data_IF_620150581403
#
_entry.id   IF_620150581403
#
_cell.length_a   1.000
_cell.length_b   1.000
_cell.length_c   1.000
_cell.angle_alpha   90.00
_cell.angle_beta   90.00
_cell.angle_gamma   90.00
#
_symmetry.space_group_name_H-M   'P 1'
#
loop_
_entity.id
_entity.type
_entity.pdbx_description
1 polymer ?
#
# COMPACT_ATOMS: atom_id res chain seq x y z
N UNK A 1 5.14 -24.16 27.81
CA UNK A 1 5.99 -23.80 26.31
C UNK A 1 4.88 -23.96 25.67
N UNK A 2 4.44 -25.09 25.24
CA UNK A 2 3.43 -25.43 23.92
C UNK A 2 2.06 -24.88 23.59
N UNK A 3 1.51 -24.33 24.82
CA UNK A 3 0.46 -22.83 24.96
C UNK A 3 0.85 -21.29 24.66
N UNK A 4 1.80 -21.34 24.59
CA UNK A 4 2.57 -19.76 24.10
C UNK A 4 2.89 -20.26 22.62
N UNK A 5 3.29 -20.95 22.25
CA UNK A 5 3.88 -21.07 20.94
C UNK A 5 2.61 -20.85 20.36
N UNK A 6 1.51 -22.45 20.59
CA UNK A 6 -0.18 -21.78 20.24
C UNK A 6 -0.57 -20.34 19.53
N UNK A 7 -0.61 -19.70 20.94
CA UNK A 7 -0.92 -18.47 20.59
C UNK A 7 -0.62 -17.73 19.94
N UNK A 8 0.64 -17.74 19.97
CA UNK A 8 2.01 -16.41 18.88
C UNK A 8 1.80 -17.28 17.64
N UNK A 9 1.44 -18.54 17.31
CA UNK A 9 1.13 -18.74 15.69
C UNK A 9 -0.20 -18.68 15.31
N UNK A 10 -1.15 -18.06 16.25
CA UNK A 10 -2.52 -17.76 15.83
C UNK A 10 -2.33 -16.44 15.83
N UNK A 11 -1.74 -15.75 16.46
CA UNK A 11 -1.47 -14.28 16.45
C UNK A 11 -0.60 -13.80 15.28
N UNK A 12 0.35 -14.94 14.20
CA UNK A 12 1.19 -14.12 13.25
C UNK A 12 0.29 -14.18 11.94
N UNK A 13 -0.92 -16.17 12.34
CA UNK A 13 -1.45 -16.11 10.76
C UNK A 13 -2.68 -15.29 10.57
N UNK A 14 -3.42 -14.43 11.63
CA UNK A 14 -3.78 -13.57 11.62
C UNK A 14 -2.97 -11.88 10.85
N UNK A 15 -2.00 -11.16 11.91
CA UNK A 15 -0.93 -10.61 11.17
C UNK A 15 -1.11 -10.54 10.01
N UNK A 16 -0.84 -12.08 8.85
CA UNK A 16 -0.62 -11.86 7.21
C UNK A 16 -1.92 -12.03 6.93
N UNK A 17 -2.60 -12.47 7.42
CA UNK A 17 -4.42 -12.08 7.19
C UNK A 17 -4.66 -10.68 6.74
N UNK A 18 -4.09 -9.91 7.71
CA UNK A 18 -4.27 -8.36 7.90
C UNK A 18 -3.44 -7.91 6.84
N UNK A 19 -1.85 -8.19 6.77
CA UNK A 19 -1.30 -7.39 5.80
C UNK A 19 -1.55 -7.81 4.36
N UNK A 20 -2.45 -9.45 4.08
CA UNK A 20 -2.50 -9.38 2.67
C UNK A 20 -4.10 -8.38 2.20
N UNK A 21 -4.71 -8.01 3.22
CA UNK A 21 -5.89 -7.87 3.01
C UNK A 21 -5.68 -6.23 2.51
N UNK A 22 -4.82 -5.74 3.81
CA UNK A 22 -4.74 -4.07 3.76
C UNK A 22 -3.20 -3.43 2.57
N UNK A 23 -2.46 -4.78 2.10
CA UNK A 23 -1.98 -4.72 0.71
C UNK A 23 -2.85 -4.29 -0.71
N UNK A 24 -4.21 -5.44 -0.48
CA UNK A 24 -4.93 -5.61 -1.78
C UNK A 24 -5.64 -3.82 -1.92
N UNK A 25 -5.93 -3.60 -0.77
CA UNK A 25 -7.07 -2.13 -0.29
C UNK A 25 -5.81 -1.13 -0.50
N UNK A 26 -4.64 -1.12 -0.85
CA UNK A 26 -3.86 -0.13 -0.87
C UNK A 26 -3.62 0.47 -2.15
N UNK A 27 -3.10 -1.02 -3.04
CA UNK A 27 -3.05 -1.15 -4.39
C UNK A 27 -4.85 -0.33 -4.97
N UNK A 28 -5.60 -0.77 -4.58
CA UNK A 28 -7.00 -0.38 -5.16
C UNK A 28 -7.30 0.93 -5.27
N UNK A 29 -6.88 1.62 -4.09
CA UNK A 29 -6.86 3.15 -3.67
C UNK A 29 -5.78 3.74 -4.31
N UNK A 30 -4.88 3.36 -4.50
CA UNK A 30 -3.38 4.14 -5.86
C UNK A 30 -4.17 4.04 -6.71
N UNK A 31 -4.39 3.14 -7.07
CA UNK A 31 -5.16 2.62 -8.61
C UNK A 31 -6.55 3.80 -8.96
N UNK A 32 -6.81 3.78 -8.32
CA UNK A 32 -8.29 4.71 -8.09
C UNK A 32 -7.72 6.03 -8.18
N UNK A 33 -6.66 6.38 -7.31
CA UNK A 33 -5.92 7.36 -6.71
C UNK A 33 -5.57 8.17 -8.38
N UNK A 34 -4.83 7.03 -8.88
CA UNK A 34 -3.50 7.46 -9.90
C UNK A 34 -4.98 8.21 -11.57
N UNK A 35 -6.26 7.02 -11.41
CA UNK A 35 -6.84 7.65 -12.25
C UNK A 35 -7.50 9.05 -12.22
N UNK A 36 -8.10 9.75 -11.03
CA UNK A 36 -8.31 10.96 -10.59
C UNK A 36 -7.31 11.85 -10.93
N UNK A 37 -6.40 11.47 -10.77
CA UNK A 37 -4.92 12.52 -10.49
C UNK A 37 -4.79 12.85 -12.23
N UNK A 38 -4.51 11.69 -13.19
CA UNK A 38 -4.53 12.02 -14.81
C UNK A 38 -5.84 12.75 -15.12
N UNK A 39 -6.99 12.53 -14.50
CA UNK A 39 -8.14 12.86 -15.01
C UNK A 39 -7.93 14.78 -14.96
N UNK A 40 -7.89 15.12 -13.29
CA UNK A 40 -7.43 16.25 -12.97
C UNK A 40 -6.44 16.87 -13.50
N UNK A 41 -5.07 16.45 -14.01
CA UNK A 41 -4.04 17.06 -14.54
C UNK A 41 -4.12 17.54 -15.86
N UNK A 42 -5.18 16.20 -16.82
CA UNK A 42 -5.50 16.52 -18.48
C UNK A 42 -6.79 17.46 -18.42
N UNK A 43 -7.65 17.51 -18.00
CA UNK A 43 -8.98 17.77 -18.35
C UNK A 43 -9.49 19.17 -17.45
N UNK A 44 -9.23 19.34 -16.74
CA UNK A 44 -9.48 20.45 -15.40
C UNK A 44 -8.22 21.59 -15.70
N UNK A 45 -8.56 22.54 -16.01
CA UNK A 45 -7.61 23.56 -15.66
C UNK A 45 -7.85 24.28 -14.79
N UNK A 46 -7.98 23.80 -13.61
CA UNK A 46 -7.93 23.68 -11.96
C UNK A 46 -6.43 24.08 -11.45
N UNK A 47 -5.64 23.14 -12.58
CA UNK A 47 -4.21 23.38 -12.22
C UNK A 47 -3.62 25.23 -12.55
N UNK A 48 -4.57 25.60 -13.71
CA UNK A 48 -4.33 26.81 -13.97
C UNK A 48 -5.05 28.14 -12.70
N UNK A 49 -6.07 27.86 -12.24
CA UNK A 49 -6.77 28.56 -11.57
C UNK A 49 -6.36 28.42 -9.94
N UNK A 50 -6.04 27.88 -9.37
CA UNK A 50 -5.42 27.56 -7.90
C UNK A 50 -3.60 27.30 -8.51
N UNK A 51 -3.00 28.49 -8.46
CA UNK A 51 -1.66 28.15 -8.28
C UNK A 51 -0.76 27.89 -7.33
N UNK A 52 -1.54 28.26 -5.94
CA UNK A 52 -1.29 27.90 -4.85
C UNK A 52 -1.38 26.15 -4.17
N UNK A 53 -2.34 25.55 -5.29
CA UNK A 53 -2.02 24.11 -5.15
C UNK A 53 -1.27 23.57 -6.20
N UNK A 54 0.30 23.34 -6.25
CA UNK A 54 0.89 22.31 -7.42
C UNK A 54 0.15 21.18 -7.46
N UNK A 55 -0.29 20.86 -8.46
CA UNK A 55 -0.34 19.59 -9.40
C UNK A 55 0.32 18.13 -8.65
N UNK A 56 1.47 18.79 -8.51
CA UNK A 56 2.82 17.88 -8.50
C UNK A 56 2.30 16.83 -7.23
N UNK A 57 1.82 17.79 -6.00
CA UNK A 57 1.92 17.26 -4.69
C UNK A 57 0.71 15.74 -4.85
N UNK A 58 -0.25 15.78 -5.78
CA UNK A 58 -1.35 14.25 -5.35
C UNK A 58 -0.81 13.40 -6.19
N UNK A 59 0.25 14.30 -7.37
CA UNK A 59 1.30 13.06 -7.97
C UNK A 59 2.01 12.23 -7.46
N UNK A 60 2.66 13.10 -6.78
CA UNK A 60 3.99 12.64 -5.42
C UNK A 60 3.53 11.46 -4.55
N UNK A 61 1.54 11.74 -4.09
CA UNK A 61 1.12 11.12 -2.64
C UNK A 61 0.97 9.97 -3.35
N UNK A 62 0.24 9.73 -4.67
CA UNK A 62 -0.08 8.47 -5.12
C UNK A 62 1.35 7.42 -5.37
N UNK A 63 2.07 8.30 -6.03
CA UNK A 63 3.54 7.19 -6.06
C UNK A 63 4.14 7.04 -4.85
N UNK A 64 4.24 7.81 -3.91
CA UNK A 64 4.51 6.94 -2.46
C UNK A 64 3.13 6.01 -1.93
N UNK A 65 2.04 6.05 -2.29
CA UNK A 65 1.34 5.23 -2.33
C UNK A 65 1.52 3.57 -2.72
N UNK A 66 1.95 4.07 -4.21
CA UNK A 66 2.85 2.40 -4.76
C UNK A 66 4.06 2.24 -4.10
N UNK A 67 4.79 2.97 -3.78
CA UNK A 67 6.01 2.51 -3.53
C UNK A 67 5.73 1.69 -1.80
N UNK A 68 5.30 2.48 -1.12
CA UNK A 68 4.88 1.26 0.33
C UNK A 68 4.21 0.26 0.03
N UNK A 69 3.41 -0.01 -0.85
CA UNK A 69 2.90 -1.51 -1.41
C UNK A 69 3.51 -2.49 -1.62
N UNK A 70 4.47 -1.95 -2.59
CA UNK A 70 5.98 -2.38 -3.35
C UNK A 70 7.12 -3.12 -1.72
N UNK A 71 7.03 -2.80 -0.83
CA UNK A 71 8.21 -2.52 0.22
C UNK A 71 7.34 -3.71 1.09
N UNK A 72 5.79 -3.06 1.36
CA UNK A 72 4.85 -3.93 2.75
C UNK A 72 4.82 -5.91 1.67
N UNK A 73 4.80 -6.15 0.18
CA UNK A 73 4.74 -7.50 -0.89
C UNK A 73 5.96 -7.61 -0.22
N UNK A 74 6.98 -7.02 -0.45
CA UNK A 74 8.89 -7.38 -0.41
C UNK A 74 8.43 -8.15 0.55
N UNK A 75 8.33 -7.54 1.98
CA UNK A 75 8.25 -7.89 3.23
C UNK A 75 8.11 -8.84 3.67
N UNK A 76 6.82 -8.86 3.14
CA UNK A 76 5.87 -10.27 3.33
C UNK A 76 6.00 -11.45 2.45
N UNK A 77 6.78 -11.44 1.49
CA UNK A 77 7.42 -12.57 0.79
C UNK A 77 8.83 -13.09 1.59
N UNK A 78 9.74 -11.99 2.37
CA UNK A 78 11.16 -12.63 2.77
C UNK A 78 10.17 -13.25 3.88
N UNK A 79 9.47 -12.66 5.32
CA UNK A 79 8.85 -13.06 5.69
C UNK A 79 8.28 -14.61 6.26
N UNK A 80 7.62 -15.07 4.72
CA UNK A 80 6.95 -16.53 3.95
C UNK A 80 8.31 -17.31 4.02
N UNK A 81 9.23 -16.42 3.34
CA UNK A 81 10.44 -16.95 2.81
C UNK A 81 11.85 -17.57 4.32
N UNK A 82 11.86 -17.21 5.01
CA UNK A 82 12.46 -17.58 6.28
C UNK A 82 11.53 -18.59 6.92
N UNK A 83 10.48 -18.29 7.08
CA UNK A 83 9.50 -19.56 7.75
C UNK A 83 9.64 -20.54 7.00
N UNK A 84 9.55 -20.43 5.43
CA UNK A 84 9.83 -22.04 4.72
C UNK A 84 10.90 -22.29 4.70
N UNK A 85 12.15 -21.99 4.96
CA UNK A 85 13.47 -21.64 5.30
C UNK A 85 14.19 -22.53 6.46
N UNK A 86 12.82 -22.36 7.52
CA UNK A 86 12.86 -22.89 9.38
C UNK A 86 12.42 -24.35 9.14
#
# INVERSE_FOLDING_TARGET
MGLQALWSLGLACLDIYAIKVTATLSLAAACSSAGVTVLFVKDTNFCKSYSQFSCGKFQVSTAMAFISWMFVSASALVMFWILTSS
#
